data_IF_027844827296
#
_entry.id   IF_027844827296
#
_cell.length_a   1.000
_cell.length_b   1.000
_cell.length_c   1.000
_cell.angle_alpha   90.00
_cell.angle_beta   90.00
_cell.angle_gamma   90.00
#
_symmetry.space_group_name_H-M   'P 1'
#
loop_
_entity.id
_entity.type
_entity.pdbx_description
1 polymer ?
#
# COMPACT_ATOMS: atom_id res chain seq x y z
N UNK A 1 25.56 8.60 6.89
CA UNK A 1 24.77 8.01 8.34
C UNK A 1 23.62 7.10 7.36
N UNK A 2 23.58 5.87 7.75
CA UNK A 2 23.14 4.92 6.90
C UNK A 2 21.65 5.14 6.90
N UNK A 3 21.16 5.28 5.89
CA UNK A 3 19.40 5.38 5.53
C UNK A 3 19.45 3.96 5.54
N UNK A 4 18.69 3.68 6.28
CA UNK A 4 17.67 2.80 6.68
C UNK A 4 16.76 2.00 5.61
N UNK A 5 17.23 1.68 4.24
CA UNK A 5 16.92 1.42 3.32
C UNK A 5 16.63 -0.10 3.07
N UNK A 6 15.22 -0.40 2.96
CA UNK A 6 14.90 -1.73 2.60
C UNK A 6 14.86 -1.99 1.36
N UNK A 7 15.77 -3.15 0.72
CA UNK A 7 15.42 -3.28 -0.62
C UNK A 7 14.36 -4.47 -0.67
N UNK A 8 13.42 -5.03 -1.31
CA UNK A 8 12.69 -6.24 -1.51
C UNK A 8 12.28 -6.70 -2.86
N UNK A 9 13.33 -7.73 -3.44
CA UNK A 9 12.94 -8.42 -4.58
C UNK A 9 12.02 -9.47 -4.55
N UNK A 10 11.28 -9.63 -5.24
CA UNK A 10 9.98 -10.18 -5.79
C UNK A 10 9.58 -10.74 -6.99
N UNK A 11 9.56 -12.11 -7.49
CA UNK A 11 8.99 -12.69 -8.99
C UNK A 11 7.68 -12.70 -8.72
N UNK A 12 6.93 -12.02 -9.45
CA UNK A 12 4.95 -12.16 -9.83
C UNK A 12 4.76 -12.88 -10.93
N UNK A 13 4.17 -14.15 -11.19
CA UNK A 13 3.41 -14.42 -11.93
C UNK A 13 2.11 -13.78 -12.63
N UNK A 14 2.51 -12.59 -13.38
CA UNK A 14 1.74 -11.12 -13.55
C UNK A 14 2.44 -10.53 -15.01
N UNK A 15 1.39 -9.95 -15.60
CA UNK A 15 1.77 -8.93 -16.57
C UNK A 15 2.25 -7.68 -16.15
N UNK A 16 3.10 -7.00 -16.80
CA UNK A 16 3.54 -5.70 -15.71
C UNK A 16 2.56 -4.38 -15.66
N UNK A 17 1.54 -4.41 -16.57
CA UNK A 17 0.29 -3.72 -16.13
C UNK A 17 -0.34 -4.01 -15.06
N UNK A 18 -0.64 -5.13 -14.98
CA UNK A 18 -1.57 -5.63 -13.37
C UNK A 18 -0.31 -5.30 -12.23
N UNK A 19 0.39 -5.38 -11.96
CA UNK A 19 1.01 -4.71 -11.17
C UNK A 19 1.16 -3.21 -10.89
N UNK A 20 1.54 -2.54 -11.89
CA UNK A 20 1.89 -1.12 -12.06
C UNK A 20 0.02 -0.65 -11.51
N UNK A 21 -1.19 -1.40 -11.98
CA UNK A 21 -2.61 -0.91 -11.64
C UNK A 21 -2.72 -1.77 -10.14
N UNK A 22 -2.28 -2.41 -9.74
CA UNK A 22 -2.08 -3.04 -8.17
C UNK A 22 -1.75 -1.39 -7.16
N UNK A 23 -0.81 -0.91 -7.57
CA UNK A 23 -0.10 -0.10 -6.75
C UNK A 23 -0.62 1.12 -7.11
N UNK A 24 -1.73 1.29 -7.48
CA UNK A 24 -2.45 3.01 -8.21
C UNK A 24 -3.78 2.99 -7.86
N UNK A 25 -4.37 1.90 -8.04
CA UNK A 25 -6.07 1.46 -7.67
C UNK A 25 -6.43 1.65 -6.19
N UNK A 26 -7.09 2.30 -5.73
CA UNK A 26 -7.41 1.88 -4.41
C UNK A 26 -8.10 0.84 -3.89
N UNK A 27 -8.60 0.21 -4.31
CA UNK A 27 -9.29 -0.91 -4.17
C UNK A 27 -8.43 -2.43 -4.31
N UNK A 28 -7.50 -1.66 -5.16
CA UNK A 28 -6.37 -3.15 -5.36
C UNK A 28 -5.71 -2.84 -4.24
N UNK A 29 -5.07 -1.93 -3.89
CA UNK A 29 -4.24 -1.71 -2.86
C UNK A 29 -4.49 -1.70 -1.28
N UNK A 30 -5.76 -1.47 -0.81
CA UNK A 30 -6.72 -1.73 0.28
C UNK A 30 -6.56 -3.48 0.62
N UNK A 31 -6.25 -4.43 -0.28
CA UNK A 31 -6.69 -5.58 -0.71
C UNK A 31 -5.22 -6.00 -0.52
N UNK A 32 -4.32 -5.92 -0.69
CA UNK A 32 -2.87 -6.64 -0.66
C UNK A 32 -1.81 -5.88 0.50
N UNK A 33 -1.72 -4.59 0.16
CA UNK A 33 -0.74 -3.83 0.87
C UNK A 33 -1.03 -3.55 2.55
N UNK A 34 -2.13 -4.03 3.35
CA UNK A 34 -2.59 -3.79 4.79
C UNK A 34 -1.60 -5.13 5.06
N UNK A 35 -0.49 -5.20 6.16
CA UNK A 35 0.39 -6.51 7.49
C UNK A 35 -0.58 -7.45 7.39
N UNK A 36 -1.03 -8.58 7.80
CA UNK A 36 -1.63 -9.66 8.51
C UNK A 36 -1.98 -9.34 9.76
N UNK A 37 -3.32 -9.05 9.88
CA UNK A 37 -4.32 -8.60 10.83
C UNK A 37 -4.14 -7.39 10.71
N UNK A 38 -4.28 -6.54 9.52
CA UNK A 38 -5.17 -5.46 9.72
C UNK A 38 -5.43 -5.21 8.51
N UNK A 39 -6.61 -4.17 8.77
CA UNK A 39 -7.59 -3.47 7.78
C UNK A 39 -6.74 -2.24 7.01
N UNK A 40 -7.22 -2.20 5.91
CA UNK A 40 -6.51 -1.05 4.63
C UNK A 40 -7.40 -0.08 4.48
N UNK A 41 -7.55 1.24 4.49
CA UNK A 41 -8.35 2.24 4.40
C UNK A 41 -7.84 2.66 3.09
N UNK A 42 -8.00 3.18 1.64
CA UNK A 42 -7.32 4.52 1.19
C UNK A 42 -8.26 5.74 1.03
N UNK A 43 -8.06 6.55 1.51
CA UNK A 43 -8.67 8.06 2.47
C UNK A 43 -8.63 8.83 0.78
N UNK A 44 -8.00 8.70 0.21
CA UNK A 44 -7.33 9.93 -1.06
C UNK A 44 -5.97 9.04 -1.90
N UNK A 45 -6.41 9.06 -2.73
CA UNK A 45 -4.98 8.60 -4.02
C UNK A 45 -5.32 9.60 -5.31
N UNK A 46 -4.14 10.52 -5.60
CA UNK A 46 -3.97 11.37 -6.96
C UNK A 46 -2.70 10.60 -7.45
N UNK A 47 -3.26 10.04 -8.82
CA UNK A 47 -2.27 8.96 -9.34
C UNK A 47 -1.50 9.88 -10.51
N UNK A 48 -0.69 10.56 -10.52
CA UNK A 48 -0.15 11.22 -11.17
C UNK A 48 2.04 11.79 -10.14
N UNK A 49 2.41 12.27 -10.84
CA UNK A 49 3.56 12.59 -10.92
C UNK A 49 3.31 14.04 -10.24
N UNK A 50 3.74 13.85 -8.85
CA UNK A 50 4.30 15.13 -7.72
C UNK A 50 2.53 14.80 -6.88
N UNK A 51 2.00 13.70 -7.80
CA UNK A 51 0.56 13.66 -6.82
C UNK A 51 0.84 13.23 -5.12
N UNK A 52 -0.40 13.31 -4.59
CA UNK A 52 -0.57 12.56 -3.12
C UNK A 52 -1.35 11.13 -3.16
N UNK A 53 -1.04 10.56 -1.48
CA UNK A 53 -2.34 9.63 -1.30
C UNK A 53 -2.33 9.64 0.36
N UNK A 54 -3.61 9.01 0.52
CA UNK A 54 -3.61 9.04 1.76
C UNK A 54 -4.15 7.82 2.39
N UNK A 55 -3.74 7.04 3.36
CA UNK A 55 -4.05 5.15 3.51
C UNK A 55 -3.90 4.98 5.21
N UNK A 56 -4.70 4.43 5.48
CA UNK A 56 -4.58 4.11 6.84
C UNK A 56 -4.27 2.42 7.20
N UNK A 57 -3.84 1.90 8.04
CA UNK A 57 -3.75 0.54 8.47
C UNK A 57 -4.59 0.68 9.97
N UNK A 58 -5.30 -0.02 9.89
CA UNK A 58 -6.27 -0.17 11.73
C UNK A 58 -5.70 -2.09 11.38
N UNK A 59 -5.62 -2.30 13.09
CA UNK A 59 -5.46 -3.55 13.52
C UNK A 59 -6.51 -4.26 14.01
N UNK A 60 -6.39 -5.05 13.41
CA UNK A 60 -8.59 -6.06 13.48
C UNK A 60 -8.34 -6.38 15.03
N UNK A 61 -7.28 -6.49 15.84
CA UNK A 61 -8.26 -6.80 17.33
C UNK A 61 -8.01 -5.58 17.94
N UNK A 62 -7.56 -5.13 18.06
CA UNK A 62 -7.31 -3.73 18.91
C UNK A 62 -7.40 -1.95 18.78
N UNK A 63 -8.03 -1.90 17.43
CA UNK A 63 -8.37 -0.80 16.99
C UNK A 63 -7.60 0.27 16.74
N UNK A 64 -6.33 -0.09 17.11
CA UNK A 64 -5.52 0.69 16.89
C UNK A 64 -5.07 1.22 15.26
N UNK A 65 -4.90 2.52 14.82
CA UNK A 65 -4.89 3.03 13.65
C UNK A 65 -3.27 3.44 13.24
N UNK A 66 -2.79 3.85 12.50
CA UNK A 66 -1.69 4.25 11.67
C UNK A 66 -2.01 4.92 10.40
N UNK A 67 -2.14 6.27 10.28
CA UNK A 67 -2.01 6.90 9.19
C UNK A 67 -0.98 7.43 8.25
N UNK A 68 -0.75 7.22 7.09
CA UNK A 68 0.69 7.76 6.30
C UNK A 68 -0.15 8.84 5.29
#
# INVERSE_FOLDING_TARGET
MPTNTIQLHRVLCATPKRIYRALLDADAMAKWLPPNGFTGKVHHIDVKVGGTYKISFTNFTTGHSHSM
#
